data_IF_478637215235
#
_entry.id   IF_478637215235
#
_cell.length_a   1.000
_cell.length_b   1.000
_cell.length_c   1.000
_cell.angle_alpha   90.00
_cell.angle_beta   90.00
_cell.angle_gamma   90.00
#
_symmetry.space_group_name_H-M   'P 1'
#
loop_
_entity.id
_entity.type
_entity.pdbx_description
1 polymer ?
#
# COMPACT_ATOMS: atom_id res chain seq x y z
N UNK A 1 -29.92 -47.81 50.49
CA UNK A 1 -29.17 -47.97 49.31
C UNK A 1 -29.33 -46.87 48.14
N UNK A 2 -28.60 -46.03 48.53
CA UNK A 2 -28.53 -44.41 47.77
C UNK A 2 -28.48 -44.89 46.19
N UNK A 3 -29.55 -44.32 45.69
CA UNK A 3 -29.55 -44.19 44.20
C UNK A 3 -28.53 -42.83 43.62
N UNK A 4 -27.82 -43.16 43.26
CA UNK A 4 -26.73 -42.35 42.52
C UNK A 4 -27.28 -41.55 41.00
N UNK A 5 -27.87 -40.54 40.86
CA UNK A 5 -28.46 -40.19 39.33
C UNK A 5 -27.29 -39.38 38.80
N UNK A 6 -26.49 -40.27 38.35
CA UNK A 6 -25.31 -39.60 37.38
C UNK A 6 -25.89 -38.25 36.06
N UNK A 7 -26.23 -36.75 36.38
CA UNK A 7 -26.46 -36.15 35.49
C UNK A 7 -25.65 -35.82 34.41
N UNK A 8 -25.62 -36.73 33.10
CA UNK A 8 -24.83 -36.15 32.18
C UNK A 8 -25.22 -35.10 31.34
N UNK A 9 -24.02 -34.26 31.56
CA UNK A 9 -24.34 -32.55 31.04
C UNK A 9 -23.62 -32.75 29.05
N UNK A 10 -24.89 -33.04 28.73
CA UNK A 10 -24.25 -32.72 26.87
C UNK A 10 -24.13 -31.21 27.00
N UNK A 11 -22.72 -30.87 27.10
CA UNK A 11 -22.16 -29.22 26.73
C UNK A 11 -22.63 -29.95 25.02
N UNK A 12 -24.07 -28.80 24.76
CA UNK A 12 -23.76 -28.81 22.82
C UNK A 12 -23.15 -27.37 22.70
N UNK A 13 -21.54 -27.53 22.45
CA UNK A 13 -21.08 -26.22 22.04
C UNK A 13 -21.63 -25.94 20.65
N UNK A 14 -22.85 -24.70 20.20
CA UNK A 14 -23.08 -24.39 19.18
C UNK A 14 -22.30 -23.83 18.26
N UNK A 15 -21.50 -24.52 17.00
CA UNK A 15 -20.77 -23.86 16.82
C UNK A 15 -21.59 -23.23 15.25
N UNK A 16 -21.42 -22.37 15.69
CA UNK A 16 -22.55 -20.79 14.84
C UNK A 16 -21.05 -21.23 14.15
N UNK A 17 -21.64 -22.40 12.59
CA UNK A 17 -21.05 -22.07 11.23
C UNK A 17 -21.46 -20.97 10.63
N UNK A 18 -20.77 -20.00 10.36
CA UNK A 18 -20.95 -18.55 9.87
C UNK A 18 -20.53 -18.89 8.37
N UNK A 19 -22.26 -19.86 8.25
CA UNK A 19 -21.93 -19.75 6.72
C UNK A 19 -22.48 -18.57 5.86
N UNK A 20 -21.63 -17.62 5.59
CA UNK A 20 -21.20 -16.57 4.50
C UNK A 20 -21.84 -17.18 2.88
N UNK A 21 -22.38 -16.71 2.58
CA UNK A 21 -23.04 -16.81 0.90
C UNK A 21 -22.09 -15.94 0.43
N UNK A 22 -20.67 -16.34 -0.41
CA UNK A 22 -19.93 -15.40 -0.94
C UNK A 22 -20.35 -15.13 -2.35
N UNK A 23 -20.89 -14.38 -2.99
CA UNK A 23 -21.17 -13.74 -3.94
C UNK A 23 -20.14 -13.02 -4.36
N UNK A 24 -19.99 -12.42 -5.76
CA UNK A 24 -19.12 -11.65 -6.28
C UNK A 24 -19.40 -10.26 -5.88
N UNK A 25 -18.63 -9.12 -5.78
CA UNK A 25 -18.57 -7.96 -5.45
C UNK A 25 -18.94 -7.05 -6.63
N UNK A 26 -19.83 -6.21 -6.68
CA UNK A 26 -19.94 -5.45 -7.96
C UNK A 26 -18.52 -4.37 -8.15
N UNK A 27 -17.93 -4.08 -7.14
CA UNK A 27 -16.29 -3.28 -7.20
C UNK A 27 -15.20 -4.46 -6.78
N UNK A 28 -15.36 -5.16 -8.08
CA UNK A 28 -14.06 -6.50 -7.43
C UNK A 28 -12.64 -5.40 -7.11
N UNK A 29 -12.36 -5.75 -5.87
CA UNK A 29 -10.65 -5.65 -5.61
C UNK A 29 -9.52 -6.08 -6.26
N UNK A 30 -8.53 -5.12 -6.48
CA UNK A 30 -7.16 -5.27 -6.94
C UNK A 30 -6.09 -5.05 -6.32
N UNK A 31 -4.90 -5.33 -6.18
CA UNK A 31 -3.66 -5.26 -5.54
C UNK A 31 -2.67 -5.03 -6.82
N UNK A 32 -2.17 -4.10 -6.91
CA UNK A 32 -0.74 -3.74 -7.56
C UNK A 32 0.51 -3.72 -6.71
N UNK A 33 1.74 -4.54 -6.85
CA UNK A 33 3.01 -4.87 -6.30
C UNK A 33 4.00 -4.44 -7.33
N UNK A 34 4.73 -3.37 -6.97
CA UNK A 34 5.51 -3.25 -8.51
C UNK A 34 6.46 -2.79 -7.42
N UNK A 35 8.06 -3.31 -8.21
CA UNK A 35 9.49 -2.76 -7.51
C UNK A 35 9.45 -1.15 -8.84
N UNK A 36 10.12 -0.37 -8.46
CA UNK A 36 10.24 1.02 -8.65
C UNK A 36 12.10 1.16 -8.06
N UNK A 37 12.46 0.90 -9.25
CA UNK A 37 14.08 0.52 -8.94
C UNK A 37 14.34 -0.19 -7.70
N UNK A 38 14.62 0.61 -6.05
CA UNK A 38 14.80 -0.68 -5.13
C UNK A 38 13.82 -0.65 -4.12
N UNK A 39 12.74 0.39 -4.58
CA UNK A 39 11.24 0.43 -3.77
C UNK A 39 10.32 0.19 -4.22
N UNK A 40 9.66 -0.95 -3.25
CA UNK A 40 8.68 -1.57 -3.51
C UNK A 40 7.00 -0.36 -3.46
N UNK A 41 6.21 -0.78 -4.00
CA UNK A 41 4.97 -0.11 -4.57
C UNK A 41 3.55 -0.67 -4.31
N UNK A 42 3.09 -0.92 -3.67
CA UNK A 42 1.80 -1.52 -3.10
C UNK A 42 0.17 -0.63 -3.32
N UNK A 43 -0.44 -0.56 -4.71
CA UNK A 43 -1.95 -0.30 -4.35
C UNK A 43 -2.78 -1.24 -4.29
N UNK A 44 -3.60 -0.86 -3.51
CA UNK A 44 -4.91 -1.97 -2.68
C UNK A 44 -6.39 -0.84 -3.22
N UNK A 45 -7.13 -1.44 -3.98
CA UNK A 45 -8.25 -0.46 -4.53
C UNK A 45 -9.32 -1.41 -4.73
N UNK A 46 -10.92 -1.19 -4.62
CA UNK A 46 -11.92 -1.73 -5.79
C UNK A 46 -12.29 -0.85 -6.62
N UNK A 47 -12.66 -1.82 -7.77
CA UNK A 47 -12.73 -1.34 -9.22
C UNK A 47 -14.18 -1.03 -9.86
N UNK A 48 -14.91 0.21 -9.24
CA UNK A 48 -16.22 0.09 -9.68
C UNK A 48 -16.12 0.27 -11.53
N UNK A 49 -16.90 -0.20 -12.06
CA UNK A 49 -17.52 -0.03 -13.39
C UNK A 49 -18.43 1.10 -13.53
N UNK A 50 -18.26 1.86 -14.90
CA UNK A 50 -19.06 2.86 -15.34
C UNK A 50 -20.28 2.61 -15.51
N UNK A 51 -20.48 0.98 -15.84
CA UNK A 51 -22.02 1.03 -16.21
C UNK A 51 -22.68 1.66 -17.06
N UNK A 52 -22.59 2.31 -18.49
CA UNK A 52 -22.78 3.28 -18.88
C UNK A 52 -23.37 4.62 -18.47
N UNK A 53 -22.73 4.70 -16.86
CA UNK A 53 -22.92 6.10 -16.49
C UNK A 53 -22.05 6.94 -16.71
N UNK A 54 -22.42 8.66 -17.01
CA UNK A 54 -21.38 9.31 -16.47
C UNK A 54 -20.55 9.87 -15.70
N UNK A 55 -19.30 9.19 -15.43
CA UNK A 55 -18.19 9.10 -14.06
C UNK A 55 -18.47 10.34 -13.34
N UNK A 56 -17.51 11.30 -14.05
CA UNK A 56 -16.86 12.52 -13.67
C UNK A 56 -18.44 13.96 -14.01
N UNK A 57 -18.25 14.78 -13.14
CA UNK A 57 -19.16 15.30 -13.05
C UNK A 57 -20.75 14.76 -12.53
N UNK A 58 -20.82 13.62 -12.51
CA UNK A 58 -22.32 13.22 -11.84
C UNK A 58 -21.92 11.68 -10.78
N UNK A 59 -21.23 10.56 -11.35
CA UNK A 59 -21.00 9.81 -10.14
C UNK A 59 -19.88 10.36 -8.99
N UNK A 60 -19.05 10.54 -9.67
CA UNK A 60 -18.03 11.71 -8.77
C UNK A 60 -17.93 13.10 -9.46
N UNK A 61 -18.93 13.71 -8.44
CA UNK A 61 -19.13 15.31 -8.66
C UNK A 61 -18.14 16.16 -8.71
N UNK A 62 -17.81 16.83 -9.30
CA UNK A 62 -16.22 17.63 -9.45
C UNK A 62 -16.40 18.57 -8.54
N UNK A 63 -14.93 19.06 -7.80
CA UNK A 63 -14.97 19.55 -6.66
C UNK A 63 -15.13 19.14 -5.26
N UNK A 64 -15.51 17.44 -5.46
CA UNK A 64 -15.95 17.37 -4.10
C UNK A 64 -14.37 15.81 -3.75
N UNK A 65 -14.88 15.57 -2.71
CA UNK A 65 -13.31 14.63 -1.74
C UNK A 65 -14.00 13.37 -2.25
N UNK A 66 -13.04 12.32 -3.41
CA UNK A 66 -13.52 11.15 -3.77
C UNK A 66 -12.14 10.07 -3.28
N UNK A 67 -13.49 8.64 -2.81
CA UNK A 67 -11.94 7.67 -2.34
C UNK A 67 -11.16 7.41 -3.06
N UNK A 68 -11.10 7.78 -4.40
CA UNK A 68 -10.46 7.06 -5.75
C UNK A 68 -11.19 6.01 -5.56
N UNK A 69 -12.16 4.94 -5.93
CA UNK A 69 -12.65 3.53 -5.75
C UNK A 69 -13.97 3.27 -5.30
N UNK A 70 -14.26 2.22 -4.56
CA UNK A 70 -15.10 2.28 -4.27
C UNK A 70 -15.26 1.17 -2.91
N UNK A 71 -15.83 0.51 -1.79
CA UNK A 71 -16.01 -0.01 -0.90
C UNK A 71 -14.58 0.80 0.35
N UNK A 72 -13.93 0.37 1.02
CA UNK A 72 -12.69 0.28 1.80
C UNK A 72 -12.00 1.32 0.97
N UNK A 73 -11.03 2.03 1.52
CA UNK A 73 -10.16 2.94 1.22
C UNK A 73 -9.29 2.25 0.16
N UNK A 74 -9.01 3.39 -1.08
CA UNK A 74 -7.87 3.31 -2.05
C UNK A 74 -6.72 3.47 -0.72
N UNK A 75 -5.56 2.80 -1.26
CA UNK A 75 -4.31 2.71 -0.55
C UNK A 75 -2.89 2.77 -1.14
N UNK A 76 -2.05 3.20 -0.85
CA UNK A 76 -1.20 3.04 -1.68
C UNK A 76 0.21 3.08 -0.58
N UNK A 77 1.26 1.62 -0.46
CA UNK A 77 2.32 1.78 0.61
C UNK A 77 3.74 1.80 -0.14
N UNK A 78 4.75 2.61 0.07
CA UNK A 78 5.64 2.55 -0.50
C UNK A 78 6.99 2.10 1.26
N UNK A 79 7.49 1.50 0.21
CA UNK A 79 8.92 0.79 1.15
C UNK A 79 9.86 2.05 1.26
N UNK A 80 10.06 2.88 0.77
CA UNK A 80 10.98 4.13 0.87
C UNK A 80 10.80 5.00 0.81
N UNK A 81 10.91 6.45 1.27
CA UNK A 81 10.94 8.09 1.19
C UNK A 81 10.89 8.22 -0.38
N UNK A 82 9.47 8.59 -1.21
CA UNK A 82 9.48 9.35 -2.14
C UNK A 82 9.32 10.38 -2.50
N UNK A 83 9.99 11.15 -3.41
CA UNK A 83 9.50 12.52 -4.02
C UNK A 83 8.63 12.55 -4.77
N UNK A 84 7.94 13.74 -4.87
CA UNK A 84 6.29 13.93 -5.65
C UNK A 84 6.34 15.16 -5.62
N UNK A 85 6.53 15.57 -6.64
CA UNK A 85 6.50 17.34 -7.13
C UNK A 85 7.18 17.98 -6.27
N UNK A 86 8.48 17.46 -6.00
CA UNK A 86 9.60 18.20 -5.05
C UNK A 86 9.64 18.10 -3.93
N UNK A 87 8.18 17.51 -3.09
CA UNK A 87 7.94 16.87 -1.73
C UNK A 87 8.21 15.67 -1.61
N UNK A 88 9.27 15.79 -0.47
CA UNK A 88 9.16 13.94 0.19
C UNK A 88 7.87 13.77 1.11
N UNK A 89 7.41 12.52 0.70
CA UNK A 89 6.45 11.79 0.67
C UNK A 89 7.19 10.52 1.68
N UNK A 90 7.03 10.25 3.13
CA UNK A 90 7.30 9.59 3.82
C UNK A 90 7.01 7.44 3.50
N UNK A 91 7.91 6.97 3.89
CA UNK A 91 7.89 5.18 3.74
C UNK A 91 6.42 5.25 4.21
N UNK A 92 5.26 4.39 4.11
CA UNK A 92 4.47 4.04 4.62
C UNK A 92 3.27 3.86 3.85
N UNK A 93 2.31 3.79 4.75
CA UNK A 93 1.44 3.19 3.44
C UNK A 93 0.23 4.57 3.80
N UNK A 94 -0.73 4.88 2.77
CA UNK A 94 -1.73 6.12 2.78
C UNK A 94 -3.09 5.78 2.19
N UNK A 95 -4.26 6.41 2.89
CA UNK A 95 -5.24 6.38 1.73
C UNK A 95 -5.12 7.63 1.00
N UNK A 96 -5.34 7.29 -0.76
CA UNK A 96 -5.27 8.20 -1.33
C UNK A 96 -7.14 8.66 -1.86
N UNK A 97 -7.08 9.96 -1.58
CA UNK A 97 -8.25 10.89 -2.24
C UNK A 97 -7.95 11.65 -2.73
N UNK A 98 -9.07 11.83 -4.04
CA UNK A 98 -8.57 12.95 -4.72
C UNK A 98 -10.00 13.82 -5.17
N UNK A 99 -10.01 15.27 -5.49
CA UNK A 99 -10.62 16.10 -5.87
C UNK A 99 -10.41 16.94 -7.45
N UNK A 100 -11.25 15.27 -8.26
CA UNK A 100 -11.79 16.01 -9.68
C UNK A 100 -12.14 17.07 -10.13
N UNK A 101 -11.42 17.98 -11.01
CA UNK A 101 -11.99 19.14 -11.81
C UNK A 101 -12.01 18.65 -12.96
N UNK A 102 -12.19 19.50 -14.15
CA UNK A 102 -12.52 19.49 -15.73
C UNK A 102 -11.15 19.23 -15.79
N UNK A 103 -10.25 20.02 -15.51
CA UNK A 103 -8.81 20.35 -16.35
C UNK A 103 -7.70 20.04 -15.14
N UNK A 104 -7.90 19.31 -14.20
CA UNK A 104 -7.06 18.76 -13.23
C UNK A 104 -7.25 18.07 -12.27
N UNK A 105 -6.86 17.22 -11.50
CA UNK A 105 -7.14 16.92 -9.96
C UNK A 105 -5.96 16.86 -9.04
N UNK A 106 -6.70 16.87 -7.72
CA UNK A 106 -5.97 17.01 -6.82
C UNK A 106 -5.64 15.44 -6.20
N UNK A 107 -4.60 15.42 -6.08
CA UNK A 107 -3.92 13.96 -5.11
C UNK A 107 -3.60 14.26 -4.12
N UNK A 108 -3.99 13.23 -3.14
CA UNK A 108 -4.09 13.31 -1.48
C UNK A 108 -3.73 12.32 -1.04
N UNK A 109 -2.03 12.24 -0.29
CA UNK A 109 -2.00 11.01 0.27
C UNK A 109 -2.19 11.65 2.08
N UNK A 110 -3.04 10.76 2.76
CA UNK A 110 -3.74 10.92 4.05
C UNK A 110 -3.24 9.49 4.61
N UNK A 111 -3.00 9.92 5.82
CA UNK A 111 -2.17 9.04 7.07
C UNK A 111 -3.40 7.60 7.06
N UNK A 112 -4.65 8.26 7.24
CA UNK A 112 -5.71 7.29 8.41
C UNK A 112 -5.87 6.43 7.27
N UNK A 113 -5.66 5.24 7.02
CA UNK A 113 -5.87 4.11 6.07
C UNK A 113 -7.46 3.07 6.19
N UNK A 114 -8.19 3.21 7.25
CA UNK A 114 -8.64 1.95 7.85
C UNK A 114 -10.42 3.09 7.76
N UNK A 115 -10.70 3.94 7.05
CA UNK A 115 -11.87 4.25 7.18
C UNK A 115 -12.57 3.31 5.93
N UNK A 116 -13.76 3.44 5.99
CA UNK A 116 -14.89 2.66 5.08
C UNK A 116 -15.51 3.89 4.46
N UNK A 117 -14.69 4.17 3.14
CA UNK A 117 -15.01 4.92 2.32
C UNK A 117 -14.47 6.59 2.28
N UNK A 118 -15.13 7.54 2.49
CA UNK A 118 -14.64 9.39 3.25
C UNK A 118 -14.93 8.67 4.52
N UNK A 119 -13.78 9.46 5.61
CA UNK A 119 -13.83 9.89 6.74
C UNK A 119 -15.26 10.84 6.68
N UNK A 120 -15.85 11.07 8.22
CA UNK A 120 -16.81 11.61 8.59
C UNK A 120 -16.59 13.19 8.31
N UNK A 121 -15.48 13.42 8.97
CA UNK A 121 -14.91 14.76 8.85
C UNK A 121 -13.44 14.60 7.80
N UNK A 122 -13.03 15.07 7.66
CA UNK A 122 -11.30 15.71 6.74
C UNK A 122 -10.78 16.07 7.54
N UNK A 123 -9.44 15.81 7.72
CA UNK A 123 -8.91 16.58 8.83
C UNK A 123 -7.27 17.07 8.31
N UNK A 124 -7.65 17.64 7.77
CA UNK A 124 -6.45 18.44 6.94
C UNK A 124 -4.99 18.39 7.67
N UNK A 125 -4.95 17.92 8.91
CA UNK A 125 -3.78 17.88 9.60
C UNK A 125 -3.34 15.98 9.46
N UNK A 126 -4.20 15.52 8.99
CA UNK A 126 -3.75 13.90 8.49
C UNK A 126 -3.41 13.80 6.90
N UNK A 127 -3.05 15.10 6.61
CA UNK A 127 -2.88 15.24 4.99
C UNK A 127 -1.22 14.83 4.77
N UNK A 128 -0.52 14.06 4.10
CA UNK A 128 0.74 13.80 4.53
C UNK A 128 1.33 14.77 3.02
N UNK A 129 0.72 14.73 2.14
CA UNK A 129 1.25 15.55 0.67
C UNK A 129 -0.44 15.68 -0.14
N UNK A 130 -0.37 16.99 -0.64
CA UNK A 130 -1.60 17.07 -2.03
C UNK A 130 -0.58 17.85 -2.80
N UNK A 131 -1.09 17.31 -3.92
CA UNK A 131 -0.64 17.67 -5.54
C UNK A 131 -1.53 17.62 -6.65
N UNK A 132 -1.21 18.89 -7.64
CA UNK A 132 -2.13 18.47 -8.68
C UNK A 132 -1.85 17.92 -9.81
N UNK A 133 -2.44 17.84 -10.36
CA UNK A 133 -2.04 17.16 -11.92
C UNK A 133 -3.16 16.92 -13.17
N UNK A 134 -2.81 17.50 -13.69
CA UNK A 134 -3.31 17.56 -15.37
C UNK A 134 -4.45 16.55 -15.52
N UNK A 135 -5.39 16.61 -15.95
CA UNK A 135 -6.51 15.76 -16.68
C UNK A 135 -6.36 15.66 -18.22
N UNK A 136 -6.58 14.19 -18.51
CA UNK A 136 -6.25 14.21 -19.77
C UNK A 136 -7.18 13.07 -19.90
N UNK A 137 -8.05 13.70 -21.52
CA UNK A 137 -8.95 12.77 -22.35
C UNK A 137 -8.17 11.29 -22.60
N UNK A 138 -8.89 10.65 -22.55
CA UNK A 138 -8.69 9.00 -23.20
C UNK A 138 -9.68 8.96 -24.76
N UNK A 139 -8.94 8.28 -25.37
CA UNK A 139 -9.09 8.12 -26.98
C UNK A 139 -10.53 6.89 -27.10
N UNK A 140 -10.17 6.11 -25.42
CA UNK A 140 -10.71 4.80 -25.60
C UNK A 140 -11.61 4.80 -24.43
N UNK A 141 -12.66 4.89 -23.79
CA UNK A 141 -13.27 4.76 -22.67
C UNK A 141 -12.62 3.34 -21.73
N UNK A 142 -12.33 3.55 -20.45
CA UNK A 142 -12.24 2.71 -19.70
C UNK A 142 -13.77 2.28 -18.67
N UNK A 143 -13.71 1.15 -19.31
CA UNK A 143 -15.26 0.89 -18.26
C UNK A 143 -15.11 0.46 -16.73
N UNK A 144 -14.08 -0.23 -16.42
CA UNK A 144 -13.69 0.01 -15.31
C UNK A 144 -12.51 0.55 -14.16
N UNK A 145 -12.71 1.21 -13.16
CA UNK A 145 -11.42 2.26 -12.74
C UNK A 145 -10.33 1.31 -12.91
N UNK A 146 -9.42 1.96 -13.11
CA UNK A 146 -8.08 1.20 -13.54
C UNK A 146 -6.95 2.42 -12.44
N UNK A 147 -6.27 1.79 -11.46
CA UNK A 147 -4.98 2.36 -10.80
C UNK A 147 -3.88 1.79 -11.09
N UNK A 148 -2.94 2.31 -11.77
CA UNK A 148 -1.79 1.47 -11.86
C UNK A 148 -0.30 2.84 -12.04
N UNK A 149 0.73 1.41 -11.89
CA UNK A 149 1.98 2.21 -11.73
C UNK A 149 2.55 1.57 -13.16
N UNK A 150 2.88 2.63 -13.49
CA UNK A 150 3.66 2.51 -15.15
C UNK A 150 5.06 3.50 -15.29
N UNK A 151 5.13 3.62 -16.93
CA UNK A 151 6.81 4.65 -17.17
C UNK A 151 7.60 4.01 -16.31
N UNK A 152 8.05 2.99 -15.87
CA UNK A 152 8.79 2.60 -15.06
C UNK A 152 10.27 2.83 -15.22
N UNK A 153 10.92 3.41 -14.85
CA UNK A 153 12.45 4.12 -14.89
C UNK A 153 13.77 3.53 -13.85
N UNK A 154 14.73 3.55 -13.54
CA UNK A 154 15.69 3.40 -12.49
C UNK A 154 14.75 4.07 -11.38
N UNK A 155 15.01 5.15 -10.99
CA UNK A 155 14.22 5.75 -9.97
C UNK A 155 13.15 6.64 -9.71
N UNK A 156 12.42 6.04 -11.03
CA UNK A 156 11.06 6.91 -11.03
C UNK A 156 9.89 5.83 -11.85
N UNK A 157 8.56 6.28 -11.55
CA UNK A 157 7.35 5.61 -12.20
C UNK A 157 6.13 7.17 -11.92
N UNK A 158 5.03 6.50 -12.46
CA UNK A 158 3.94 6.95 -12.83
C UNK A 158 3.20 6.24 -11.97
N UNK A 159 2.02 6.93 -10.95
CA UNK A 159 0.92 6.11 -10.36
C UNK A 159 -0.29 7.10 -11.57
N UNK A 160 -0.73 6.11 -12.53
CA UNK A 160 -1.60 6.36 -13.24
C UNK A 160 -3.05 6.13 -12.94
N UNK A 161 -4.15 6.99 -13.24
CA UNK A 161 -5.63 6.74 -12.86
C UNK A 161 -6.64 6.60 -14.36
N UNK A 162 -7.44 5.93 -14.68
CA UNK A 162 -7.98 5.82 -15.77
C UNK A 162 -9.41 5.36 -15.28
N UNK A 163 -10.49 6.32 -15.43
CA UNK A 163 -11.62 5.89 -15.64
C UNK A 163 -12.45 6.28 -16.83
N UNK A 164 -13.27 5.40 -17.11
CA UNK A 164 -14.85 6.51 -18.06
C UNK A 164 -13.40 7.16 -19.42
N UNK A 165 -13.65 8.18 -19.93
CA UNK A 165 -13.20 8.88 -20.55
C UNK A 165 -11.66 10.11 -20.31
N UNK A 166 -11.71 9.49 -18.81
CA UNK A 166 -10.09 10.65 -18.26
C UNK A 166 -9.43 9.80 -18.00
N UNK A 167 -8.24 10.01 -17.16
CA UNK A 167 -6.86 10.04 -17.16
C UNK A 167 -6.19 10.92 -16.02
N UNK A 168 -5.42 10.79 -15.23
CA UNK A 168 -4.39 11.45 -14.63
C UNK A 168 -3.20 10.31 -14.26
N UNK A 169 -1.76 10.98 -14.22
CA UNK A 169 -0.55 10.70 -14.38
C UNK A 169 -0.14 11.42 -13.19
N UNK A 170 0.48 11.04 -11.93
CA UNK A 170 1.30 11.29 -11.07
C UNK A 170 2.80 10.70 -10.91
N UNK A 171 3.89 11.61 -11.26
CA UNK A 171 5.14 11.01 -11.21
C UNK A 171 5.60 11.01 -9.88
N UNK A 172 6.52 10.50 -9.48
CA UNK A 172 6.63 9.75 -8.06
C UNK A 172 8.25 9.56 -8.38
N UNK A 173 9.09 10.00 -7.72
CA UNK A 173 10.71 9.36 -7.87
C UNK A 173 11.58 8.53 -6.44
N UNK A 174 12.21 7.46 -6.85
CA UNK A 174 12.41 6.99 -5.57
C UNK A 174 14.05 6.95 -5.35
N UNK A 175 14.20 6.81 -4.02
CA UNK A 175 15.93 7.00 -3.83
C UNK A 175 17.45 6.01 -3.91
N UNK A 176 16.59 5.11 -5.37
CA UNK A 176 17.58 4.08 -6.01
C UNK A 176 19.42 4.59 -5.83
N UNK A 177 19.61 5.22 -6.36
CA UNK A 177 20.96 5.55 -6.06
C UNK A 177 21.23 5.44 -4.67
N UNK A 178 20.86 6.11 -3.84
CA UNK A 178 20.46 6.50 -2.24
C UNK A 178 20.80 4.86 -1.43
N UNK A 179 19.69 4.37 -2.00
CA UNK A 179 19.91 2.33 -1.60
C UNK A 179 20.44 1.79 -2.14
N UNK A 180 20.77 1.75 -3.30
CA UNK A 180 22.03 1.00 -4.33
C UNK A 180 23.29 1.43 -3.56
N UNK A 181 23.91 2.86 -3.30
CA UNK A 181 25.37 3.10 -2.54
C UNK A 181 25.45 2.44 -1.41
N UNK A 182 24.20 2.67 -0.27
CA UNK A 182 24.05 2.29 0.86
C UNK A 182 24.21 0.92 1.30
N UNK A 183 24.04 -0.44 0.07
CA UNK A 183 24.28 -1.03 0.32
C UNK A 183 25.61 -1.45 -0.28
N UNK A 184 25.89 -0.98 -1.51
CA UNK A 184 27.61 -1.18 -1.68
C UNK A 184 28.53 -1.12 -0.64
N UNK A 185 28.43 0.41 0.16
CA UNK A 185 28.92 0.70 1.18
C UNK A 185 29.11 -0.73 2.21
N UNK A 186 27.89 -0.82 2.48
CA UNK A 186 27.97 -2.14 3.57
C UNK A 186 28.54 -3.22 2.89
N UNK A 187 28.30 -3.82 1.65
CA UNK A 187 28.80 -5.22 1.06
C UNK A 187 30.05 -5.40 1.43
N UNK A 188 31.07 -4.03 0.44
CA UNK A 188 32.12 -4.02 0.70
C UNK A 188 33.02 -3.27 1.90
N UNK A 189 32.35 -2.78 2.80
CA UNK A 189 32.68 -2.17 4.17
C UNK A 189 33.71 -3.58 4.59
N UNK A 190 33.00 -4.38 3.99
CA UNK A 190 33.55 -6.11 5.18
C UNK A 190 32.60 -6.19 6.05
N UNK A 191 32.71 -7.27 7.23
CA UNK A 191 32.16 -7.46 8.10
C UNK A 191 32.12 -6.70 9.26
N UNK A 192 30.73 -6.38 9.34
CA UNK A 192 30.55 -5.37 10.82
C UNK A 192 30.90 -5.78 12.61
N UNK A 193 31.09 -5.07 13.48
CA UNK A 193 31.54 -5.50 14.49
C UNK A 193 30.38 -6.71 15.43
N UNK A 194 28.96 -6.53 14.61
CA UNK A 194 28.21 -7.03 14.70
C UNK A 194 28.16 -8.51 14.40
N UNK A 195 28.61 -8.42 12.64
CA UNK A 195 28.61 -9.99 12.82
C UNK A 195 29.64 -10.82 13.37
N UNK A 196 31.05 -9.80 13.57
CA UNK A 196 32.04 -10.68 14.06
C UNK A 196 31.58 -11.17 15.55
N UNK A 197 31.12 -10.28 16.37
CA UNK A 197 30.19 -11.02 17.22
C UNK A 197 29.54 -11.60 17.65
N UNK A 198 28.34 -12.02 16.57
CA UNK A 198 27.60 -13.09 16.52
C UNK A 198 28.25 -14.47 15.94
N UNK A 199 29.15 -14.31 15.25
CA UNK A 199 30.16 -15.45 14.80
C UNK A 199 30.87 -15.52 15.47
N UNK A 200 31.09 -15.01 16.63
CA UNK A 200 31.88 -15.35 18.07
C UNK A 200 31.39 -15.94 18.83
N UNK A 201 29.70 -15.69 19.32
CA UNK A 201 28.79 -16.09 19.82
C UNK A 201 28.41 -17.84 19.23
N UNK A 202 28.32 -17.58 18.43
CA UNK A 202 27.76 -19.26 17.70
C UNK A 202 29.09 -20.33 18.09
N UNK A 203 30.20 -19.51 17.38
CA UNK A 203 31.37 -20.76 17.84
C UNK A 203 31.75 -20.91 19.58
N UNK A 204 31.25 -20.04 20.34
CA UNK A 204 31.55 -20.15 21.44
C UNK A 204 30.28 -21.28 21.99
N UNK A 205 28.93 -20.39 22.00
CA UNK A 205 27.74 -21.48 22.35
C UNK A 205 27.92 -22.92 21.93
N UNK A 206 28.07 -23.32 20.69
CA UNK A 206 28.22 -24.51 19.95
C UNK A 206 29.29 -25.37 20.25
N UNK A 207 30.41 -24.96 21.26
CA UNK A 207 31.98 -25.56 21.44
C UNK A 207 32.70 -26.04 19.98
N UNK A 208 31.95 -25.38 18.93
CA UNK A 208 32.74 -25.68 17.76
C UNK A 208 34.18 -25.19 17.54
N UNK A 209 34.46 -23.70 17.82
CA UNK A 209 35.91 -23.59 17.57
C UNK A 209 36.10 -22.46 18.84
N UNK A 210 36.42 -22.52 20.18
CA UNK A 210 36.62 -21.11 21.04
C UNK A 210 37.79 -20.58 20.59
N UNK A 211 38.79 -20.79 19.82
CA UNK A 211 39.98 -20.51 19.78
C UNK A 211 39.65 -19.11 18.45
N UNK A 212 39.17 -19.53 17.71
CA UNK A 212 38.52 -18.81 16.55
C UNK A 212 37.15 -17.95 17.64
N UNK A 213 36.50 -18.07 18.07
CA UNK A 213 35.90 -16.80 18.51
C UNK A 213 36.27 -15.96 19.62
N UNK A 214 37.61 -16.51 20.17
CA UNK A 214 37.91 -15.08 21.18
C UNK A 214 38.66 -14.47 19.75
N UNK A 215 39.14 -14.40 18.46
CA UNK A 215 40.07 -13.63 17.64
C UNK A 215 38.86 -12.94 17.28
N UNK A 216 37.91 -13.85 17.04
CA UNK A 216 36.45 -12.54 16.45
C UNK A 216 36.03 -11.30 17.30
N UNK A 217 36.19 -11.52 18.84
CA UNK A 217 35.88 -10.35 19.77
C UNK A 217 37.21 -9.78 19.82
N UNK A 218 37.81 -9.66 19.87
CA UNK A 218 39.21 -8.61 19.80
C UNK A 218 39.53 -7.77 18.64
#
# INVERSE_FOLDING_TARGET
>A
MKKIIFALAVFISQFVADAQIKTPQASPRAIVSQMVGLTEVELNYSRPGAKGRPVFGNLVPFGKLWRMGANENTTISFSDDVIIDGKTLKKGKYALYSVPRIESWDIIFYTSTDNWGLPQEFDETKVALRTTVKEEALSKPVESLTINISGLDTSSAFLEIFWENSSVALKFEVPTQKTAMASIEKVLGGPTANDYYSAANFLFQSNTDIAKSLVYVN
#
